data_IF_172432606858
#
_entry.id   IF_172432606858
#
_cell.length_a   1.000
_cell.length_b   1.000
_cell.length_c   1.000
_cell.angle_alpha   90.00
_cell.angle_beta   90.00
_cell.angle_gamma   90.00
#
_symmetry.space_group_name_H-M   'P 1'
#
loop_
_entity.id
_entity.type
_entity.pdbx_description
1 polymer ?
#
# COMPACT_ATOMS: atom_id res chain seq x y z
N UNK A 1 -2.25 1.12 22.81
CA UNK A 1 -2.20 0.14 21.96
C UNK A 1 -1.67 -0.71 22.61
N UNK A 2 -1.90 -2.69 22.42
CA UNK A 2 -1.03 -3.54 22.71
C UNK A 2 -0.10 -4.23 21.58
N UNK A 3 1.21 -3.90 21.96
CA UNK A 3 2.53 -4.37 21.67
C UNK A 3 2.34 -6.23 20.98
N UNK A 4 3.33 -6.47 20.69
CA UNK A 4 3.48 -7.63 19.73
C UNK A 4 3.98 -8.33 21.59
N UNK A 5 5.06 -7.96 21.97
CA UNK A 5 5.15 -8.34 23.36
C UNK A 5 4.01 -8.28 24.48
N UNK A 6 3.12 -7.51 24.74
CA UNK A 6 2.25 -7.88 25.38
C UNK A 6 1.22 -8.50 25.27
N UNK A 7 1.06 -9.16 23.43
CA UNK A 7 0.41 -9.78 23.11
C UNK A 7 0.95 -11.21 23.27
N UNK A 8 2.14 -11.97 23.30
CA UNK A 8 2.89 -12.92 23.88
C UNK A 8 2.88 -12.91 25.11
N UNK A 9 2.67 -11.78 26.17
CA UNK A 9 3.13 -11.93 27.59
C UNK A 9 1.80 -12.55 28.28
N UNK A 10 0.66 -11.91 27.09
CA UNK A 10 -0.96 -12.64 27.37
C UNK A 10 -0.97 -14.26 27.31
N UNK A 11 -0.73 -14.52 26.18
CA UNK A 11 -0.36 -16.10 26.11
C UNK A 11 0.11 -16.55 27.17
N UNK A 12 1.70 -15.85 27.38
CA UNK A 12 2.63 -17.00 28.36
C UNK A 12 2.25 -17.11 29.50
N UNK A 13 1.05 -15.78 30.44
CA UNK A 13 0.64 -15.50 31.53
C UNK A 13 -0.83 -17.24 31.61
N UNK A 14 -1.24 -17.18 30.60
CA UNK A 14 -2.63 -18.26 30.51
C UNK A 14 -2.05 -19.41 30.49
N UNK A 15 -0.39 -19.80 30.30
CA UNK A 15 0.42 -20.81 30.26
C UNK A 15 0.74 -21.18 32.09
N UNK A 16 0.72 -20.02 32.28
CA UNK A 16 1.77 -20.15 33.72
C UNK A 16 3.19 -20.13 33.68
N UNK A 17 3.10 -19.19 32.44
CA UNK A 17 4.82 -19.54 31.93
C UNK A 17 5.47 -17.69 32.21
N UNK A 18 6.56 -17.80 32.56
CA UNK A 18 7.07 -16.51 32.94
C UNK A 18 7.03 -15.63 31.40
N UNK A 19 6.72 -13.99 31.94
CA UNK A 19 6.77 -13.12 30.64
C UNK A 19 8.01 -12.71 30.34
N UNK A 20 7.94 -12.72 29.18
CA UNK A 20 9.40 -12.03 28.52
C UNK A 20 9.47 -10.64 28.66
N UNK A 21 10.88 -10.08 29.07
CA UNK A 21 11.08 -8.38 28.95
C UNK A 21 11.13 -8.34 27.66
N UNK A 22 11.87 -7.20 27.29
CA UNK A 22 11.67 -6.17 25.88
C UNK A 22 13.38 -6.65 25.40
N UNK A 23 13.93 -6.87 26.77
CA UNK A 23 15.03 -7.72 25.77
C UNK A 23 15.64 -9.08 25.74
N UNK A 24 14.89 -10.00 26.51
CA UNK A 24 14.73 -11.34 26.28
C UNK A 24 13.49 -11.50 24.99
N UNK A 25 13.36 -10.82 24.45
CA UNK A 25 12.14 -11.10 23.20
C UNK A 25 13.01 -11.47 22.12
N UNK A 26 13.94 -11.37 21.53
CA UNK A 26 14.49 -11.81 20.29
C UNK A 26 15.31 -13.09 20.68
N UNK A 27 15.65 -13.44 22.00
CA UNK A 27 16.21 -15.02 22.30
C UNK A 27 15.30 -15.70 22.71
N UNK A 28 14.02 -15.44 22.82
CA UNK A 28 12.96 -16.09 23.44
C UNK A 28 13.31 -17.65 22.55
N UNK A 29 12.93 -18.46 23.81
CA UNK A 29 13.36 -20.23 23.49
C UNK A 29 12.03 -21.24 24.14
N UNK A 30 12.04 -22.33 23.71
CA UNK A 30 10.86 -23.01 23.96
C UNK A 30 9.86 -22.65 23.89
N UNK A 31 8.51 -22.97 25.15
CA UNK A 31 7.34 -21.90 25.51
C UNK A 31 7.13 -20.90 24.84
N UNK A 32 8.02 -20.02 25.26
CA UNK A 32 8.52 -18.63 24.76
C UNK A 32 8.21 -18.44 23.43
N UNK A 33 8.99 -18.97 22.88
CA UNK A 33 8.73 -18.93 21.20
C UNK A 33 8.12 -19.47 20.36
N UNK A 34 7.54 -20.70 20.80
CA UNK A 34 5.92 -21.16 20.27
C UNK A 34 5.40 -20.09 20.45
N UNK A 35 5.17 -19.81 21.91
CA UNK A 35 3.55 -18.60 21.87
C UNK A 35 4.17 -17.20 21.19
N UNK A 36 5.13 -16.82 20.17
CA UNK A 36 5.34 -15.36 19.55
C UNK A 36 5.30 -16.64 18.09
N UNK A 37 5.60 -17.44 17.44
CA UNK A 37 5.19 -18.13 16.16
C UNK A 37 3.86 -18.60 16.19
N UNK A 38 3.26 -19.24 17.25
CA UNK A 38 1.51 -18.60 17.42
C UNK A 38 0.74 -17.64 17.62
N UNK A 39 1.36 -16.43 17.46
CA UNK A 39 0.55 -15.24 17.30
C UNK A 39 1.19 -14.85 16.04
N UNK A 40 2.27 -15.10 16.20
CA UNK A 40 2.55 -14.63 14.17
C UNK A 40 1.78 -15.11 13.38
N UNK A 41 1.78 -16.79 13.68
CA UNK A 41 0.58 -17.48 12.79
C UNK A 41 -0.97 -17.08 12.37
N UNK A 42 -1.35 -16.71 14.10
CA UNK A 42 -2.63 -16.17 14.01
C UNK A 42 -2.95 -15.05 13.92
N UNK A 43 -2.17 -13.62 13.54
CA UNK A 43 -2.27 -12.27 12.67
C UNK A 43 -1.89 -12.85 11.22
N UNK A 44 -1.23 -13.81 10.77
CA UNK A 44 -1.00 -14.36 9.35
C UNK A 44 -2.42 -14.31 8.92
N UNK A 45 -3.22 -15.62 10.04
CA UNK A 45 -4.53 -16.59 9.26
C UNK A 45 -5.41 -15.50 9.34
N UNK A 46 -5.43 -14.51 10.64
CA UNK A 46 -6.18 -13.39 10.04
C UNK A 46 -6.15 -12.44 8.93
N UNK A 47 -5.21 -12.16 8.55
CA UNK A 47 -4.53 -11.22 7.26
C UNK A 47 -5.21 -11.96 6.17
N UNK A 48 -5.03 -13.26 6.41
CA UNK A 48 -5.59 -14.25 5.34
C UNK A 48 -7.13 -14.38 4.94
N UNK A 49 -7.74 -14.23 6.11
CA UNK A 49 -9.54 -14.17 6.40
C UNK A 49 -9.94 -13.01 5.49
N UNK A 50 -9.77 -12.30 5.28
CA UNK A 50 -10.45 -10.81 4.79
C UNK A 50 -9.59 -10.39 3.89
N UNK A 51 -9.61 -9.94 3.12
CA UNK A 51 -9.03 -9.57 1.56
C UNK A 51 -8.74 -7.79 2.43
N UNK A 52 -9.58 -7.59 2.74
CA UNK A 52 -9.47 -5.76 3.37
C UNK A 52 -9.65 -5.71 4.67
N UNK A 53 -9.22 -5.25 5.48
CA UNK A 53 -9.39 -4.87 6.88
C UNK A 53 -9.65 -3.09 7.13
N UNK A 54 -10.22 -2.43 7.75
CA UNK A 54 -10.46 -1.56 7.92
C UNK A 54 -9.20 -0.77 8.70
N UNK A 55 -8.76 -1.22 9.48
CA UNK A 55 -7.79 -0.93 10.38
C UNK A 55 -5.85 -1.27 9.38
N UNK A 56 -6.23 -1.99 8.47
CA UNK A 56 -5.14 -2.03 7.33
C UNK A 56 -5.26 -1.07 6.16
N UNK A 57 -6.10 -0.33 6.29
CA UNK A 57 -6.51 0.55 5.25
C UNK A 57 -5.35 1.98 5.26
N UNK A 58 -4.27 2.39 4.15
CA UNK A 58 -3.45 3.68 4.54
C UNK A 58 -3.95 4.32 3.61
N UNK A 59 -3.60 5.81 3.58
CA UNK A 59 -3.41 6.51 2.51
C UNK A 59 -1.77 6.77 1.98
N UNK A 60 -1.25 7.07 0.76
CA UNK A 60 -0.06 7.57 0.69
C UNK A 60 0.24 8.31 -0.90
N UNK A 61 0.96 9.19 -0.50
CA UNK A 61 1.41 10.46 -0.79
C UNK A 61 2.37 10.23 -1.94
N UNK A 62 2.05 10.11 -3.19
CA UNK A 62 3.00 10.22 -4.30
C UNK A 62 3.56 11.54 -5.16
N UNK A 63 4.54 12.20 -5.29
CA UNK A 63 4.55 13.13 -6.08
C UNK A 63 4.68 12.84 -7.38
N UNK A 64 3.98 13.55 -7.94
CA UNK A 64 4.02 13.27 -9.97
C UNK A 64 5.31 14.02 -10.61
N UNK A 65 5.81 13.38 -11.13
CA UNK A 65 6.76 13.77 -11.95
C UNK A 65 6.58 14.13 -13.41
N UNK A 66 6.92 15.40 -14.19
CA UNK A 66 6.38 15.68 -15.81
C UNK A 66 6.83 14.17 -16.67
N UNK A 67 5.98 14.59 -17.02
CA UNK A 67 6.29 13.59 -17.99
C UNK A 67 6.51 11.33 -17.99
N UNK A 68 6.31 11.64 -16.44
CA UNK A 68 6.26 10.24 -15.74
C UNK A 68 5.19 9.52 -15.80
N UNK A 69 4.61 8.66 -16.51
CA UNK A 69 3.32 7.57 -16.49
C UNK A 69 3.00 6.50 -15.62
N UNK A 70 4.32 6.15 -15.25
CA UNK A 70 4.05 4.53 -14.15
C UNK A 70 4.73 5.33 -12.76
N UNK A 71 4.33 4.76 -11.74
CA UNK A 71 4.84 4.60 -10.75
C UNK A 71 5.13 3.46 -9.79
N UNK A 72 5.78 3.37 -9.12
CA UNK A 72 5.72 1.93 -8.13
C UNK A 72 4.84 2.13 -7.17
N UNK A 73 4.34 0.64 -6.19
CA UNK A 73 3.73 0.68 -5.29
C UNK A 73 4.38 1.12 -4.41
N UNK A 74 3.85 1.52 -2.96
CA UNK A 74 4.57 1.31 -1.68
C UNK A 74 4.91 -0.16 -1.11
N UNK A 75 5.75 -0.27 -0.64
CA UNK A 75 6.44 -1.60 -0.04
C UNK A 75 5.18 -2.20 0.50
N UNK A 76 4.73 -3.31 0.80
CA UNK A 76 4.48 -4.09 1.47
C UNK A 76 3.04 -3.76 1.44
N UNK A 77 2.25 -3.30 -0.08
CA UNK A 77 1.06 -2.94 -0.29
C UNK A 77 0.28 -4.40 -0.76
N UNK A 78 -0.93 -4.70 0.30
CA UNK A 78 -1.80 -5.74 -0.31
C UNK A 78 -2.55 -5.65 -1.44
N UNK A 79 -3.07 -4.98 -1.48
CA UNK A 79 -4.19 -4.73 -2.61
C UNK A 79 -4.13 -3.05 -2.66
N UNK A 80 -4.68 -2.05 -3.87
CA UNK A 80 -5.04 -1.18 -3.99
C UNK A 80 -6.40 -0.62 -4.33
N UNK A 81 -7.01 0.07 -3.75
CA UNK A 81 -8.44 0.65 -4.55
C UNK A 81 -8.41 1.54 -5.63
N UNK A 82 -8.16 1.44 -6.60
CA UNK A 82 -8.57 1.63 -7.66
C UNK A 82 -9.18 3.03 -8.08
N UNK A 83 -10.14 2.96 -7.11
CA UNK A 83 -11.11 4.36 -7.02
C UNK A 83 -11.26 5.14 -6.00
N UNK A 84 -9.99 4.75 -5.43
CA UNK A 84 -9.72 6.09 -4.67
C UNK A 84 -8.53 7.33 -4.72
N UNK A 85 -7.95 6.61 -5.97
CA UNK A 85 -7.23 7.24 -6.69
C UNK A 85 -7.47 9.26 -6.70
N UNK A 86 -6.39 9.76 -6.78
CA UNK A 86 -6.88 11.07 -6.69
C UNK A 86 -5.84 12.16 -6.70
N UNK A 87 -5.51 13.29 -7.43
CA UNK A 87 -4.68 14.70 -7.61
C UNK A 87 -4.77 15.76 -6.82
N UNK A 88 -4.43 15.38 -6.07
CA UNK A 88 -3.82 16.98 -4.45
C UNK A 88 -3.40 17.87 -5.22
N UNK A 89 -3.80 19.08 -5.84
CA UNK A 89 -2.79 20.15 -6.01
C UNK A 89 -1.80 20.78 -5.05
N UNK A 90 -0.88 20.84 -4.64
CA UNK A 90 0.09 20.87 -3.57
C UNK A 90 0.22 22.58 -3.91
N UNK A 91 -1.09 23.36 -3.53
CA UNK A 91 -1.16 25.09 -3.68
C UNK A 91 -1.41 25.11 -2.05
N UNK A 92 -0.36 26.13 -1.68
CA UNK A 92 -0.73 26.60 -0.23
C UNK A 92 -2.39 27.36 0.21
N UNK A 93 -3.13 27.49 -1.09
CA UNK A 93 -4.13 28.05 -1.14
C UNK A 93 -5.44 27.45 -1.57
N UNK A 94 -5.24 25.98 -1.92
CA UNK A 94 -6.34 25.06 -2.94
C UNK A 94 -6.34 24.01 -2.65
N UNK A 95 -7.16 23.40 -1.59
CA UNK A 95 -7.45 21.60 -1.06
C UNK A 95 -8.36 21.13 -2.38
N UNK A 96 -8.00 21.14 -3.99
CA UNK A 96 -8.59 21.06 -4.78
C UNK A 96 -7.88 19.34 -4.96
N UNK A 97 -8.81 18.41 -4.33
CA UNK A 97 -8.94 16.94 -4.84
C UNK A 97 -9.30 16.36 -6.36
N UNK A 98 -8.58 15.98 -7.25
CA UNK A 98 -9.69 15.28 -8.80
C UNK A 98 -9.49 14.04 -8.52
N UNK A 99 -10.37 13.46 -8.36
CA UNK A 99 -10.44 11.79 -8.86
C UNK A 99 -10.05 11.57 -9.98
N UNK A 100 -9.47 10.21 -9.77
CA UNK A 100 -9.08 9.60 -11.65
C UNK A 100 -10.16 8.63 -11.51
N UNK A 101 -10.42 8.17 -13.01
CA UNK A 101 -11.06 7.26 -13.65
C UNK A 101 -10.60 6.50 -13.76
N UNK A 102 -10.63 5.01 -13.04
CA UNK A 102 -9.80 3.46 -13.43
C UNK A 102 -10.57 3.13 -14.88
N UNK A 103 -9.01 3.17 -15.65
CA UNK A 103 -8.93 2.17 -16.99
C UNK A 103 -8.12 0.95 -16.79
N UNK A 104 -8.35 -0.23 -17.73
CA UNK A 104 -8.30 -1.53 -17.89
C UNK A 104 -6.61 -0.83 -18.90
N UNK A 105 -5.62 -1.64 -18.22
CA UNK A 105 -4.02 -1.65 -18.74
C UNK A 105 -4.13 -1.56 -20.50
N UNK A 106 -5.03 -2.96 -20.91
CA UNK A 106 -5.34 -3.18 -22.26
C UNK A 106 -5.80 -1.83 -22.92
N UNK A 107 -6.29 -1.47 -22.49
CA UNK A 107 -7.28 -0.81 -22.77
C UNK A 107 -6.40 1.07 -23.21
N UNK A 108 -5.62 1.10 -22.12
CA UNK A 108 -3.94 2.61 -21.82
C UNK A 108 -3.50 2.14 -23.48
N UNK A 109 -2.63 0.49 -22.92
CA UNK A 109 -1.67 -0.15 -24.08
C UNK A 109 -2.46 0.07 -25.88
N UNK A 110 -3.50 0.01 -25.98
CA UNK A 110 -3.69 -0.53 -27.05
C UNK A 110 -4.55 1.13 -27.98
N UNK A 111 -4.84 2.05 -26.97
CA UNK A 111 -5.38 3.91 -27.19
C UNK A 111 -4.76 4.60 -26.81
N UNK A 112 -4.01 4.73 -25.78
CA UNK A 112 -3.38 5.81 -25.11
C UNK A 112 -2.17 5.77 -25.11
N UNK A 113 -1.26 4.31 -24.99
CA UNK A 113 -0.11 4.60 -25.06
C UNK A 113 0.52 5.55 -25.33
N UNK A 114 0.20 5.74 -27.02
CA UNK A 114 1.21 6.13 -27.95
C UNK A 114 1.39 7.75 -27.72
N UNK A 115 0.35 8.49 -27.11
CA UNK A 115 0.00 9.70 -27.18
C UNK A 115 1.16 10.49 -25.60
N UNK A 116 0.38 9.29 -24.67
CA UNK A 116 1.53 9.10 -23.66
C UNK A 116 3.39 9.23 -23.63
N UNK A 117 3.98 8.22 -24.53
CA UNK A 117 4.89 8.17 -24.58
C UNK A 117 5.66 8.60 -26.03
N UNK A 118 5.36 8.90 -27.33
CA UNK A 118 5.65 9.57 -28.65
C UNK A 118 5.19 10.80 -28.35
N UNK A 119 4.31 11.46 -28.01
CA UNK A 119 4.29 12.75 -27.69
C UNK A 119 4.78 13.27 -25.96
N UNK A 120 5.46 12.88 -25.60
CA UNK A 120 5.72 13.58 -24.40
C UNK A 120 6.40 14.75 -24.44
N UNK A 121 6.53 15.87 -25.52
CA UNK A 121 6.43 17.08 -25.07
C UNK A 121 5.33 17.99 -25.88
N UNK A 122 4.12 17.20 -26.58
CA UNK A 122 2.75 17.81 -26.56
C UNK A 122 1.68 17.22 -26.24
N UNK A 123 1.69 16.23 -25.42
CA UNK A 123 0.57 15.40 -24.54
C UNK A 123 0.76 16.07 -23.17
N UNK A 124 1.42 16.23 -22.62
CA UNK A 124 1.24 17.12 -21.13
C UNK A 124 -0.05 17.41 -20.64
N UNK A 125 -0.75 16.94 -19.87
CA UNK A 125 -1.97 17.31 -19.05
C UNK A 125 -2.05 16.96 -17.62
N UNK A 126 -3.02 17.73 -16.88
CA UNK A 126 -3.86 17.10 -15.97
C UNK A 126 -3.94 15.40 -15.71
N UNK A 127 -3.45 14.54 -15.31
CA UNK A 127 -3.79 13.38 -15.40
C UNK A 127 -5.29 13.36 -15.34
N UNK A 128 -5.87 12.04 -15.85
CA UNK A 128 -7.46 11.89 -15.51
C UNK A 128 -7.86 10.35 -15.48
N UNK A 129 -7.20 9.64 -15.86
CA UNK A 129 -6.99 7.97 -15.23
C UNK A 129 -5.82 7.50 -14.84
N UNK A 130 -6.20 6.59 -14.06
CA UNK A 130 -5.35 5.51 -13.79
C UNK A 130 -5.25 3.94 -14.24
N UNK A 131 -4.17 3.77 -13.89
CA UNK A 131 -4.57 2.04 -14.69
C UNK A 131 -3.38 1.21 -14.17
N UNK A 132 -3.77 -0.21 -13.94
CA UNK A 132 -2.61 -0.83 -13.27
C UNK A 132 -0.94 -1.17 -14.28
N UNK A 133 -0.25 -0.81 -13.85
CA UNK A 133 1.48 -0.93 -14.54
C UNK A 133 2.21 -2.35 -14.37
N UNK A 134 2.91 -2.63 -14.69
CA UNK A 134 3.44 -3.36 -15.42
C UNK A 134 4.36 -4.01 -13.98
N UNK A 135 4.07 -5.36 -13.32
CA UNK A 135 4.57 -5.34 -12.00
C UNK A 135 3.98 -5.03 -11.06
N UNK A 136 4.72 -4.33 -10.22
CA UNK A 136 3.79 -4.17 -8.68
C UNK A 136 3.64 -2.27 -8.79
N UNK A 137 2.93 -1.53 -9.47
CA UNK A 137 2.76 -0.34 -9.87
C UNK A 137 1.52 0.23 -10.49
N UNK A 138 1.41 1.44 -10.01
CA UNK A 138 0.55 2.04 -10.95
C UNK A 138 0.58 2.65 -12.18
N UNK A 139 0.07 3.01 -13.08
CA UNK A 139 0.13 3.97 -14.71
C UNK A 139 -1.17 5.49 -14.20
N UNK A 140 -0.53 6.37 -14.81
CA UNK A 140 -1.76 7.26 -15.15
C UNK A 140 -1.64 8.13 -16.42
N UNK A 141 -2.73 8.70 -16.74
CA UNK A 141 -2.66 9.30 -18.21
C UNK A 141 -4.15 10.34 -18.27
N UNK A 142 -3.44 11.55 -19.36
CA UNK A 142 -2.03 11.81 -19.63
C UNK A 142 -1.09 12.10 -18.49
N UNK A 143 0.23 11.92 -19.78
CA UNK A 143 1.29 12.14 -18.47
C UNK A 143 1.77 13.73 -17.98
N UNK A 144 1.90 13.56 -16.83
CA UNK A 144 1.67 15.11 -16.38
C UNK A 144 2.39 16.18 -16.47
N UNK A 145 1.69 17.29 -16.52
CA UNK A 145 2.70 18.30 -17.18
C UNK A 145 3.14 19.58 -16.10
#
# INVERSE_FOLDING_TARGET
MSTFLDLTNRVLRRLNEVELTSGDFTSARGIQAAAKDGINSAVFDLNRQQFTWPFNAAEELTTLVIGQTEYSNPNNLKTMEWDSFRIVKDDATATESTCLDFIDRDFWYKRLRNADVDNAAVGLEKPRFVFPSHGTGFGITPAPD
#
